data_IF_675632842110
#
_entry.id   IF_675632842110
#
_cell.length_a   1.000
_cell.length_b   1.000
_cell.length_c   1.000
_cell.angle_alpha   90.00
_cell.angle_beta   90.00
_cell.angle_gamma   90.00
#
_symmetry.space_group_name_H-M   'P 1'
#
loop_
_entity.id
_entity.type
_entity.pdbx_description
1 polymer ?
#
# COMPACT_ATOMS: atom_id res chain seq x y z
N UNK A 1 -6.15 -3.45 10.31
CA UNK A 1 -5.78 -4.08 9.02
C UNK A 1 -6.94 -3.60 8.11
N UNK A 2 -6.71 -2.51 7.56
CA UNK A 2 -7.98 -2.32 6.18
C UNK A 2 -7.95 -3.34 5.36
N UNK A 3 -8.81 -3.97 5.31
CA UNK A 3 -9.18 -4.37 3.62
C UNK A 3 -8.96 -3.94 2.80
N UNK A 4 -8.56 -5.09 1.78
CA UNK A 4 -7.95 -4.53 -0.22
C UNK A 4 -9.71 -3.63 -0.88
N UNK A 5 -10.96 -3.77 -0.18
CA UNK A 5 -12.19 -2.95 -0.46
C UNK A 5 -12.24 -1.70 0.15
N UNK A 6 -11.82 -1.41 1.20
CA UNK A 6 -11.58 -0.21 1.54
C UNK A 6 -10.21 0.54 1.22
N UNK A 7 -9.57 0.06 0.47
CA UNK A 7 -8.19 0.53 -0.26
C UNK A 7 -8.92 1.05 -1.48
N UNK A 8 -9.70 0.13 -1.94
CA UNK A 8 -10.39 0.52 -3.32
C UNK A 8 -11.06 1.33 -3.43
N UNK A 9 -11.26 2.07 -2.21
CA UNK A 9 -12.84 3.30 -2.22
C UNK A 9 -11.89 4.68 -2.28
N UNK A 10 -10.70 4.56 -1.37
CA UNK A 10 -9.49 5.91 -1.35
C UNK A 10 -9.30 6.31 -3.28
N UNK A 11 -8.71 7.40 -2.95
CA UNK A 11 -8.23 7.96 -4.67
C UNK A 11 -7.09 7.62 -4.46
N UNK A 12 -6.21 7.89 -5.46
CA UNK A 12 -5.22 7.51 -5.89
C UNK A 12 -4.66 8.55 -5.10
N UNK A 13 -4.40 9.42 -4.79
CA UNK A 13 -3.39 10.58 -3.93
C UNK A 13 -3.46 9.90 -2.32
N UNK A 14 -4.82 9.52 -1.54
CA UNK A 14 -5.09 9.23 -0.68
C UNK A 14 -4.33 8.06 -0.68
N UNK A 15 -3.77 6.87 -1.40
CA UNK A 15 -3.26 5.80 -1.46
C UNK A 15 -2.08 5.97 -1.61
N UNK A 16 -1.26 6.76 -2.55
CA UNK A 16 0.05 7.19 -2.12
C UNK A 16 0.53 7.83 -0.82
N UNK A 17 -0.38 8.48 -0.69
CA UNK A 17 -0.21 9.27 1.05
C UNK A 17 -0.24 8.17 1.80
N UNK A 18 -0.86 7.05 2.06
CA UNK A 18 -0.96 5.91 2.90
C UNK A 18 0.42 5.29 3.06
N UNK A 19 0.54 4.78 1.39
CA UNK A 19 1.74 4.04 1.27
C UNK A 19 3.00 4.94 1.76
N UNK A 20 3.02 6.16 1.57
CA UNK A 20 4.22 7.10 2.44
C UNK A 20 4.28 6.93 3.83
N UNK A 21 3.12 6.79 4.57
CA UNK A 21 3.13 6.18 6.07
C UNK A 21 3.19 5.03 6.43
N UNK A 22 3.23 4.35 5.58
CA UNK A 22 3.39 2.86 5.65
C UNK A 22 4.64 2.11 5.55
N UNK A 23 5.30 3.36 5.04
CA UNK A 23 6.91 3.03 4.71
C UNK A 23 7.27 3.48 5.65
N UNK A 24 7.26 5.11 6.05
CA UNK A 24 7.48 5.57 7.52
C UNK A 24 7.89 4.49 8.46
N UNK A 25 6.43 3.69 8.88
CA UNK A 25 5.88 2.72 9.71
C UNK A 25 7.24 1.54 9.61
N UNK A 26 7.31 1.00 8.24
CA UNK A 26 8.49 -0.42 8.17
C UNK A 26 9.90 0.71 8.71
N UNK A 27 10.47 1.64 8.66
CA UNK A 27 11.70 2.01 8.61
C UNK A 27 11.68 2.53 10.04
N UNK A 28 10.55 2.49 10.67
CA UNK A 28 10.68 2.97 12.61
C UNK A 28 10.64 1.61 12.69
N UNK A 29 10.08 0.03 12.74
CA UNK A 29 9.80 -0.48 13.04
C UNK A 29 11.42 -1.52 13.03
N UNK A 30 11.81 -0.90 11.79
CA UNK A 30 13.40 -1.63 11.70
C UNK A 30 14.58 -1.23 12.23
N UNK A 31 14.19 0.23 12.42
CA UNK A 31 15.35 0.77 13.59
C UNK A 31 14.81 0.41 15.19
N UNK A 32 13.61 0.30 15.29
CA UNK A 32 13.35 -0.47 16.60
C UNK A 32 13.74 -2.04 16.63
N UNK A 33 14.46 -2.68 15.65
CA UNK A 33 15.01 -4.53 15.82
C UNK A 33 16.19 -3.91 16.21
N UNK A 34 16.74 -2.79 15.13
CA UNK A 34 18.51 -2.41 15.90
C UNK A 34 18.72 -1.61 16.99
N UNK A 35 17.56 -1.53 17.84
CA UNK A 35 18.33 -0.61 18.79
C UNK A 35 17.40 -1.29 20.39
N UNK A 36 17.56 -2.72 20.37
CA UNK A 36 17.69 -3.95 21.20
C UNK A 36 16.19 -3.93 21.88
N UNK A 37 14.92 -3.28 21.43
CA UNK A 37 14.20 -3.29 21.84
C UNK A 37 12.92 -4.43 21.37
N UNK A 38 12.17 -5.30 21.83
CA UNK A 38 11.60 -6.33 21.40
C UNK A 38 10.53 -5.38 20.49
N UNK A 39 10.32 -6.00 19.10
CA UNK A 39 9.58 -4.61 17.86
C UNK A 39 8.73 -6.05 18.08
N UNK A 40 7.24 -5.04 17.72
CA UNK A 40 5.86 -5.26 17.67
C UNK A 40 6.10 -6.86 15.90
N UNK A 41 6.59 -7.94 15.99
CA UNK A 41 6.88 -8.69 14.95
C UNK A 41 5.96 -9.20 14.11
N UNK A 42 4.53 -9.08 14.31
CA UNK A 42 2.92 -9.10 13.79
C UNK A 42 3.38 -7.85 12.92
N UNK A 43 3.95 -6.74 13.46
CA UNK A 43 3.42 -5.45 12.86
C UNK A 43 4.42 -5.29 11.37
N UNK A 44 5.66 -6.08 11.51
CA UNK A 44 6.11 -6.72 9.94
C UNK A 44 5.44 -6.83 8.99
N UNK A 45 4.80 -8.09 9.45
CA UNK A 45 4.10 -8.57 8.34
C UNK A 45 2.65 -8.06 8.11
N UNK A 46 2.18 -7.21 9.11
CA UNK A 46 0.99 -6.47 8.43
C UNK A 46 1.28 -5.51 7.84
N UNK A 47 2.77 -4.44 8.07
CA UNK A 47 2.87 -3.28 7.12
C UNK A 47 2.95 -3.82 5.91
N UNK A 48 3.74 -4.55 5.89
CA UNK A 48 4.20 -5.50 4.40
C UNK A 48 3.04 -5.93 3.20
N UNK A 49 2.32 -6.24 4.24
CA UNK A 49 0.76 -6.88 3.56
C UNK A 49 -0.13 -5.38 2.69
N UNK A 50 -0.39 -4.85 3.92
CA UNK A 50 -0.89 -3.57 3.69
C UNK A 50 0.29 -2.74 2.29
N UNK A 51 1.16 -2.87 2.32
CA UNK A 51 2.27 -1.90 1.01
C UNK A 51 1.42 -2.75 -0.13
N UNK A 52 1.75 -4.19 -0.10
CA UNK A 52 1.35 -4.83 -0.97
C UNK A 52 -0.21 -4.59 -1.74
N UNK A 53 -1.04 -4.43 -0.90
CA UNK A 53 -2.33 -4.67 -0.87
C UNK A 53 -2.78 -3.17 -1.76
N UNK A 54 -1.95 -2.30 -1.06
CA UNK A 54 -1.85 -0.40 -1.84
C UNK A 54 -1.58 -0.58 -3.33
N UNK A 55 -0.38 -1.34 -3.51
CA UNK A 55 0.53 -1.42 -4.63
C UNK A 55 -0.20 -2.00 -5.76
N UNK A 56 -0.77 -3.17 -5.28
CA UNK A 56 -2.41 -3.59 -6.27
C UNK A 56 -3.30 -2.62 -6.68
N UNK A 57 -3.98 -2.21 -5.76
CA UNK A 57 -4.66 -1.77 -6.12
C UNK A 57 -4.50 -0.38 -6.96
N UNK A 58 -3.44 0.57 -6.77
CA UNK A 58 -3.18 1.45 -7.69
C UNK A 58 -2.55 0.84 -9.21
N UNK A 59 -2.30 -0.66 -9.23
CA UNK A 59 -2.07 -0.81 -10.71
C UNK A 59 -3.03 -1.36 -11.25
N UNK A 60 -4.01 -1.81 -10.56
CA UNK A 60 -5.94 -1.59 -11.17
C UNK A 60 -6.55 -0.70 -11.37
N UNK A 61 -6.38 0.42 -10.60
CA UNK A 61 -6.53 1.57 -11.32
C UNK A 61 -5.88 2.07 -12.28
N UNK A 62 -4.97 1.81 -12.50
CA UNK A 62 -3.58 2.24 -13.83
C UNK A 62 -4.48 1.60 -15.10
N UNK A 63 -4.24 0.27 -15.03
CA UNK A 63 -4.98 -0.61 -15.83
C UNK A 63 -6.29 0.01 -16.23
N UNK A 64 -7.15 0.13 -15.24
CA UNK A 64 -8.95 0.16 -15.06
C UNK A 64 -8.52 1.66 -16.68
N UNK A 65 -8.20 2.03 -16.11
CA UNK A 65 -7.84 3.83 -17.07
C UNK A 65 -7.03 3.86 -18.09
N UNK A 66 -6.19 2.64 -18.43
CA UNK A 66 -5.60 2.33 -19.65
C UNK A 66 -6.51 1.47 -20.87
N UNK A 67 -7.01 0.72 -20.39
CA UNK A 67 -8.26 -0.29 -20.60
C UNK A 67 -9.46 0.79 -21.40
N UNK A 68 -9.68 1.42 -20.75
CA UNK A 68 -10.59 2.53 -21.38
C UNK A 68 -10.43 3.17 -23.03
N UNK A 69 -8.68 3.24 -22.94
CA UNK A 69 -8.40 4.41 -24.07
C UNK A 69 -8.03 3.00 -25.19
N UNK A 70 -8.34 2.06 -25.07
CA UNK A 70 -7.92 1.08 -26.12
C UNK A 70 -9.13 0.65 -26.74
N UNK A 71 -10.36 1.41 -26.74
CA UNK A 71 -11.81 0.91 -27.26
C UNK A 71 -12.16 2.09 -28.15
N UNK A 72 -11.31 3.08 -28.48
CA UNK A 72 -11.62 3.71 -29.52
C UNK A 72 -11.18 3.92 -30.94
N UNK A 73 -9.82 3.06 -31.29
CA UNK A 73 -9.43 3.05 -32.10
C UNK A 73 -9.72 1.05 -33.43
N UNK A 74 -11.07 1.13 -33.41
CA UNK A 74 -11.15 0.13 -33.95
C UNK A 74 -12.15 0.64 -34.98
#
# INVERSE_FOLDING_TARGET
MASAQEYRKMSEKDLNTELLNLRREQFNLRMQMGSGNTPKIHRFSAVRHDIARIKTVLTEMAQAGAAANKKGDS
#
